data_IF_989438693685
#
_entry.id   IF_989438693685
#
_cell.length_a   1.000
_cell.length_b   1.000
_cell.length_c   1.000
_cell.angle_alpha   90.00
_cell.angle_beta   90.00
_cell.angle_gamma   90.00
#
_symmetry.space_group_name_H-M   'P 1'
#
loop_
_entity.id
_entity.type
_entity.pdbx_description
1 polymer ?
#
# COMPACT_ATOMS: atom_id res chain seq x y z
N UNK A 1 -3.16 -18.79 3.51
CA UNK A 1 -2.82 -17.79 5.43
C UNK A 1 -2.48 -16.41 4.76
N UNK A 2 -2.76 -15.68 5.32
CA UNK A 2 -2.09 -14.73 5.78
C UNK A 2 -0.74 -14.37 5.46
N UNK A 3 -0.47 -13.97 3.87
CA UNK A 3 1.05 -14.14 3.82
C UNK A 3 1.96 -12.92 4.37
N UNK A 4 1.27 -12.13 5.20
CA UNK A 4 2.48 -11.00 6.23
C UNK A 4 1.83 -11.42 7.65
N UNK A 5 3.07 -11.84 8.72
CA UNK A 5 2.94 -11.54 10.25
C UNK A 5 3.12 -9.58 10.01
N UNK A 6 2.03 -8.75 10.41
CA UNK A 6 1.90 -7.69 11.27
C UNK A 6 1.52 -7.54 13.06
N UNK A 7 2.64 -7.54 13.52
CA UNK A 7 2.85 -6.93 15.00
C UNK A 7 2.75 -5.02 15.62
N UNK A 8 2.21 -4.93 16.30
CA UNK A 8 2.55 -3.87 16.90
C UNK A 8 4.28 -4.00 17.12
N UNK A 9 4.80 -2.42 17.32
CA UNK A 9 5.98 -2.39 18.00
C UNK A 9 6.37 -1.06 18.30
N UNK A 10 6.84 -0.82 19.41
CA UNK A 10 7.60 0.56 19.73
C UNK A 10 8.08 1.32 18.67
N UNK A 11 7.96 2.57 18.58
CA UNK A 11 8.68 3.61 18.33
C UNK A 11 9.32 4.64 19.19
N UNK A 12 7.95 5.59 19.61
CA UNK A 12 7.90 6.59 20.49
C UNK A 12 6.92 7.20 21.18
N UNK A 13 6.61 8.39 21.76
CA UNK A 13 5.75 9.03 22.31
C UNK A 13 4.82 9.67 21.41
N UNK A 14 5.38 10.19 20.07
CA UNK A 14 4.23 10.29 19.19
C UNK A 14 4.03 9.61 18.42
N UNK A 15 4.17 8.31 17.96
CA UNK A 15 3.93 8.19 16.81
C UNK A 15 3.34 6.32 17.16
N UNK A 16 2.40 5.81 16.75
CA UNK A 16 2.28 4.13 17.08
C UNK A 16 3.01 3.29 16.03
N UNK A 17 3.78 2.15 16.49
CA UNK A 17 4.59 1.78 15.60
C UNK A 17 4.07 -0.05 14.68
N UNK A 18 4.11 -0.72 13.68
CA UNK A 18 3.88 -1.63 12.94
C UNK A 18 5.34 -1.95 12.40
N UNK A 19 5.20 -3.41 12.79
CA UNK A 19 6.21 -4.03 11.84
C UNK A 19 6.20 -5.48 11.80
N UNK A 20 6.10 -5.13 9.77
CA UNK A 20 5.20 -6.33 8.99
C UNK A 20 6.92 -7.16 8.68
N UNK A 21 6.60 -8.50 8.68
CA UNK A 21 7.44 -9.88 7.61
C UNK A 21 6.68 -10.54 6.69
N UNK A 22 7.43 -11.08 5.63
CA UNK A 22 6.87 -11.54 4.76
C UNK A 22 6.86 -13.09 5.88
N UNK A 23 5.69 -14.06 5.89
CA UNK A 23 5.91 -15.20 6.01
C UNK A 23 5.17 -16.53 5.45
N UNK A 24 4.78 -15.86 4.21
CA UNK A 24 4.43 -17.13 2.96
C UNK A 24 5.20 -16.47 1.55
N UNK A 25 6.23 -16.20 0.65
CA UNK A 25 6.83 -15.43 -0.27
C UNK A 25 5.69 -16.00 -1.59
N UNK A 26 5.40 -17.43 -1.34
CA UNK A 26 4.62 -17.94 -2.69
C UNK A 26 3.19 -16.93 -2.66
N UNK A 27 2.52 -16.98 -1.40
CA UNK A 27 1.67 -16.37 -1.82
C UNK A 27 1.31 -14.63 -1.73
N UNK A 28 2.34 -13.89 -1.28
CA UNK A 28 3.03 -12.99 -1.44
C UNK A 28 2.97 -12.59 -2.86
N UNK A 29 3.53 -13.13 -3.92
CA UNK A 29 4.35 -12.78 -5.04
C UNK A 29 3.08 -13.27 -5.52
N UNK A 30 2.03 -13.94 -5.43
CA UNK A 30 0.84 -14.61 -6.19
C UNK A 30 0.27 -13.47 -6.05
N UNK A 31 -0.15 -12.98 -4.96
CA UNK A 31 -1.39 -11.41 -4.77
C UNK A 31 -0.63 -10.36 -5.52
N UNK A 32 0.88 -10.20 -5.70
CA UNK A 32 1.48 -9.31 -6.18
C UNK A 32 1.16 -9.54 -7.83
N UNK A 33 1.34 -10.36 -7.82
CA UNK A 33 0.61 -10.38 -9.48
C UNK A 33 -0.87 -10.46 -10.10
N UNK A 34 -1.39 -10.36 -9.28
CA UNK A 34 -3.18 -10.32 -9.34
C UNK A 34 -3.02 -8.61 -9.37
N UNK A 35 -2.44 -8.09 -8.41
CA UNK A 35 -2.56 -7.01 -8.52
C UNK A 35 -1.71 -5.85 -9.74
N UNK A 36 -0.98 -6.73 -10.01
CA UNK A 36 -0.01 -5.97 -11.19
C UNK A 36 -0.99 -6.45 -12.42
N UNK A 37 -1.96 -7.70 -12.56
CA UNK A 37 -2.57 -7.79 -13.69
C UNK A 37 -4.01 -6.72 -13.37
N UNK A 38 -4.10 -5.65 -12.43
CA UNK A 38 -5.06 -5.01 -12.19
C UNK A 38 -6.39 -5.53 -11.44
N UNK A 39 -5.69 -6.82 -11.02
CA UNK A 39 -7.05 -7.83 -10.04
C UNK A 39 -7.22 -7.17 -8.53
N UNK A 40 -6.95 -6.08 -8.46
CA UNK A 40 -6.91 -5.60 -6.58
C UNK A 40 -8.24 -5.77 -5.81
N UNK A 41 -9.21 -6.32 -6.55
CA UNK A 41 -10.57 -6.41 -6.33
C UNK A 41 -10.75 -8.10 -5.95
N UNK A 42 -9.96 -8.37 -6.72
CA UNK A 42 -9.85 -10.40 -6.38
C UNK A 42 -8.80 -10.91 -5.50
N UNK A 43 -7.61 -9.51 -5.32
CA UNK A 43 -6.84 -10.25 -4.38
C UNK A 43 -7.26 -9.56 -2.82
N UNK A 44 -8.16 -8.78 -2.72
CA UNK A 44 -9.09 -8.54 -1.89
C UNK A 44 -9.75 -9.51 -1.08
N UNK A 45 -10.55 -10.05 -2.19
CA UNK A 45 -11.37 -11.09 -1.71
C UNK A 45 -10.82 -12.14 -1.61
N UNK A 46 -9.19 -12.88 -1.87
CA UNK A 46 -8.97 -13.41 -1.84
C UNK A 46 -8.09 -13.86 -0.10
N UNK A 47 -7.62 -12.41 0.40
CA UNK A 47 -7.22 -12.12 1.40
C UNK A 47 -8.43 -12.11 2.71
N UNK A 48 -9.44 -11.66 2.58
CA UNK A 48 -10.71 -11.60 2.92
C UNK A 48 -11.19 -13.32 3.38
N UNK A 49 -11.03 -13.92 2.72
CA UNK A 49 -11.70 -15.58 2.22
C UNK A 49 -10.59 -16.38 2.62
N UNK A 50 -8.98 -15.85 3.38
CA UNK A 50 -7.82 -16.63 3.41
C UNK A 50 -7.77 -18.16 2.15
N UNK A 51 -7.96 -17.14 1.15
CA UNK A 51 -7.78 -18.58 0.18
C UNK A 51 -6.35 -18.25 -0.42
N UNK A 52 -5.80 -19.34 -1.26
CA UNK A 52 -4.63 -19.08 -2.19
C UNK A 52 -4.83 -18.33 -3.40
N UNK A 53 -3.09 -18.22 -4.13
CA UNK A 53 -3.62 -16.62 -4.58
C UNK A 53 -3.98 -17.25 -6.04
N UNK A 54 -5.30 -16.60 -6.38
CA UNK A 54 -5.71 -17.31 -7.78
C UNK A 54 -6.38 -16.35 -8.68
N UNK A 55 -5.97 -15.82 -9.80
CA UNK A 55 -6.94 -14.20 -10.40
C UNK A 55 -7.90 -15.04 -10.74
N UNK A 56 -9.06 -13.72 -10.98
CA UNK A 56 -10.84 -13.98 -11.33
C UNK A 56 -10.31 -14.49 -12.78
N UNK A 57 -9.65 -14.23 -13.49
CA UNK A 57 -9.46 -14.44 -14.97
C UNK A 57 -8.55 -14.25 -15.61
N UNK A 58 -7.79 -15.01 -16.74
CA UNK A 58 -6.40 -14.83 -17.38
C UNK A 58 -6.49 -14.39 -18.71
N UNK A 59 -5.82 -13.67 -19.26
CA UNK A 59 -5.22 -13.76 -21.02
C UNK A 59 -4.10 -13.32 -20.98
N UNK A 60 -3.53 -13.36 -22.15
CA UNK A 60 -2.15 -12.98 -22.29
C UNK A 60 -1.48 -11.67 -22.47
N UNK A 61 -2.53 -10.84 -22.76
CA UNK A 61 -2.17 -9.59 -22.54
C UNK A 61 -1.66 -9.08 -21.23
N UNK A 62 -2.92 -9.49 -20.67
CA UNK A 62 -2.96 -8.78 -19.06
C UNK A 62 -1.68 -9.69 -18.49
N UNK A 63 -1.24 -10.73 -18.30
CA UNK A 63 -0.27 -11.16 -17.88
C UNK A 63 1.34 -10.72 -18.66
N UNK A 64 1.45 -10.50 -19.83
CA UNK A 64 2.54 -9.41 -20.73
C UNK A 64 2.71 -8.21 -20.25
N UNK A 65 1.63 -7.71 -19.74
CA UNK A 65 1.77 -6.00 -18.98
C UNK A 65 1.91 -6.26 -17.62
N UNK A 66 1.65 -7.53 -17.06
CA UNK A 66 1.71 -7.86 -15.62
C UNK A 66 3.50 -7.93 -15.57
N UNK A 67 4.07 -8.60 -16.14
CA UNK A 67 5.41 -9.15 -16.43
C UNK A 67 6.19 -7.60 -16.61
N UNK A 68 5.98 -6.71 -17.27
CA UNK A 68 6.60 -5.76 -17.70
C UNK A 68 6.64 -4.48 -16.59
N UNK A 69 5.68 -4.86 -15.94
CA UNK A 69 5.51 -4.02 -14.47
C UNK A 69 6.79 -4.43 -13.63
N UNK A 70 6.79 -5.78 -13.84
CA UNK A 70 7.49 -6.81 -12.76
C UNK A 70 9.17 -6.19 -12.98
N UNK A 71 9.16 -6.17 -13.78
CA UNK A 71 10.46 -6.13 -14.85
C UNK A 71 11.67 -4.57 -14.46
N UNK A 72 13.06 -5.03 -14.70
CA UNK A 72 13.36 -3.79 -14.22
C UNK A 72 14.02 -3.96 -15.29
N UNK A 73 13.75 -2.33 -16.17
CA UNK A 73 14.77 -1.43 -16.82
C UNK A 73 15.06 -0.01 -16.89
N UNK A 74 16.46 0.20 -17.24
CA UNK A 74 16.91 0.90 -16.51
C UNK A 74 16.75 2.33 -17.37
N UNK A 75 17.17 1.62 -18.78
CA UNK A 75 17.04 2.47 -20.44
C UNK A 75 15.64 2.35 -20.46
N UNK A 76 15.58 3.92 -21.16
CA UNK A 76 13.94 3.61 -22.05
C UNK A 76 13.93 3.37 -23.25
N UNK A 77 13.58 2.14 -23.59
CA UNK A 77 13.01 2.08 -25.08
C UNK A 77 11.66 1.52 -25.31
N UNK A 78 11.45 1.69 -26.97
CA UNK A 78 10.35 0.93 -27.53
C UNK A 78 10.39 -0.62 -28.73
N UNK A 79 9.54 -1.82 -27.89
CA UNK A 79 8.27 -1.66 -26.87
C UNK A 79 9.17 -1.62 -25.68
N UNK A 80 8.66 -0.37 -24.83
CA UNK A 80 9.12 -1.38 -23.04
C UNK A 80 8.66 -2.67 -22.59
N UNK A 81 9.66 -3.37 -22.24
CA UNK A 81 10.18 -4.37 -21.42
C UNK A 81 9.99 -4.47 -19.90
N UNK A 82 10.14 -3.49 -19.23
CA UNK A 82 10.38 -2.90 -17.97
C UNK A 82 9.82 -1.56 -17.46
N UNK A 83 10.40 -1.42 -16.14
CA UNK A 83 10.62 0.20 -15.46
C UNK A 83 11.80 0.05 -15.07
N UNK A 84 12.05 1.70 -14.19
CA UNK A 84 13.17 1.85 -13.62
C UNK A 84 12.99 1.15 -12.59
N UNK A 85 14.02 0.66 -11.60
CA UNK A 85 13.74 -0.32 -10.27
C UNK A 85 13.36 0.63 -9.41
N UNK A 86 13.49 1.76 -9.13
CA UNK A 86 12.68 2.55 -8.43
C UNK A 86 10.82 2.43 -8.32
N UNK A 87 10.86 2.30 -9.74
CA UNK A 87 9.29 2.51 -9.85
C UNK A 87 8.72 0.81 -9.64
N UNK A 88 9.35 -0.07 -10.08
CA UNK A 88 9.34 -1.00 -9.71
C UNK A 88 9.30 -1.32 -8.54
N UNK A 89 9.85 -1.55 -7.79
CA UNK A 89 9.88 -1.34 -6.21
C UNK A 89 9.08 -0.94 -5.39
N UNK A 90 8.45 0.19 -5.88
CA UNK A 90 7.68 1.33 -5.42
C UNK A 90 6.52 0.44 -5.24
N UNK A 91 5.77 0.30 -6.84
CA UNK A 91 4.92 -0.69 -7.10
C UNK A 91 4.52 -1.52 -6.30
N UNK A 92 5.56 -2.62 -6.18
CA UNK A 92 6.19 -3.96 -5.00
C UNK A 92 5.61 -3.58 -3.91
N UNK A 93 6.33 -2.46 -3.36
CA UNK A 93 5.93 -2.04 -2.10
C UNK A 93 4.68 -1.52 -1.58
N UNK A 94 3.95 -0.87 -2.30
CA UNK A 94 2.96 -0.28 -2.32
C UNK A 94 1.71 -1.15 -2.15
N UNK A 95 2.05 -2.52 -3.05
CA UNK A 95 0.93 -3.60 -3.00
C UNK A 95 1.05 -4.23 -1.69
N UNK A 96 2.44 -4.51 -0.90
CA UNK A 96 2.69 -5.21 0.09
C UNK A 96 2.27 -4.40 1.27
N UNK A 97 2.42 -2.86 1.35
CA UNK A 97 1.76 -2.22 2.16
C UNK A 97 -0.05 -2.05 2.06
N UNK A 98 -0.31 -2.06 0.54
CA UNK A 98 -2.03 -2.31 0.80
C UNK A 98 -2.22 -3.48 1.40
N UNK A 99 -2.05 -5.13 0.96
CA UNK A 99 -2.00 -6.37 1.45
C UNK A 99 -1.68 -6.04 2.99
N UNK A 100 -0.74 -5.67 3.80
CA UNK A 100 -0.82 -5.47 5.22
C UNK A 100 -1.93 -4.73 5.67
N UNK A 101 -2.64 -3.51 5.22
CA UNK A 101 -2.89 -3.19 5.62
C UNK A 101 -4.59 -3.95 5.57
N UNK A 102 -5.03 -4.30 4.30
CA UNK A 102 -6.12 -5.35 4.18
C UNK A 102 -5.97 -6.70 5.58
N UNK A 103 -4.81 -7.09 5.81
CA UNK A 103 -4.91 -7.69 6.99
C UNK A 103 -4.86 -7.74 8.06
N UNK A 104 -4.89 -6.40 8.22
CA UNK A 104 -5.04 -6.06 9.70
C UNK A 104 -6.18 -5.08 10.29
N UNK A 105 -6.93 -4.32 9.38
CA UNK A 105 -8.33 -3.73 8.91
C UNK A 105 -9.08 -4.71 8.64
N UNK A 106 -9.38 -5.56 7.56
CA UNK A 106 -10.17 -6.42 6.90
C UNK A 106 -11.34 -5.88 6.16
N UNK A 107 -12.75 -6.45 6.32
CA UNK A 107 -13.57 -6.00 5.90
C UNK A 107 -14.40 -4.92 6.38
N UNK A 108 -13.99 -3.60 7.05
CA UNK A 108 -14.28 -2.92 7.39
C UNK A 108 -13.61 -1.33 7.30
N UNK A 109 -12.60 -1.59 6.38
CA UNK A 109 -11.14 -0.73 5.70
C UNK A 109 -11.84 -1.02 4.31
N UNK A 110 -12.45 0.14 4.01
CA UNK A 110 -12.44 0.80 2.24
C UNK A 110 -11.39 1.60 2.01
N UNK A 111 -10.26 0.77 1.24
CA UNK A 111 -8.97 1.19 0.65
C UNK A 111 -8.94 1.93 -0.96
N UNK A 112 -8.26 2.35 -1.68
CA UNK A 112 -7.67 2.53 -2.96
C UNK A 112 -6.99 1.80 -2.82
N UNK A 113 -7.40 0.89 -4.14
CA UNK A 113 -6.44 -0.06 -4.73
C UNK A 113 -5.18 0.54 -5.04
N UNK A 114 -3.90 -0.33 -4.78
CA UNK A 114 -2.51 0.09 -5.80
C UNK A 114 -2.90 0.89 -6.90
N UNK A 115 -1.84 1.74 -7.31
CA UNK A 115 -1.86 2.45 -8.44
C UNK A 115 -1.17 1.43 -9.60
N UNK A 116 -1.55 1.31 -10.45
CA UNK A 116 -1.11 0.21 -11.67
C UNK A 116 -0.35 1.20 -12.57
N UNK A 117 -0.63 2.45 -12.56
CA UNK A 117 -0.26 3.30 -13.71
C UNK A 117 0.39 4.79 -12.67
N UNK A 118 1.57 5.11 -13.36
CA UNK A 118 2.37 5.77 -13.22
C UNK A 118 2.16 6.78 -13.44
N UNK A 119 1.46 7.67 -14.30
CA UNK A 119 0.43 9.02 -14.41
C UNK A 119 -0.30 9.65 -12.93
N UNK A 120 -0.43 9.26 -12.17
CA UNK A 120 -1.31 9.78 -11.23
C UNK A 120 -0.48 10.08 -10.24
N UNK A 121 0.60 11.11 -10.11
CA UNK A 121 0.74 12.05 -9.21
C UNK A 121 -0.60 12.48 -8.37
N UNK A 122 -0.54 11.75 -7.17
CA UNK A 122 -1.25 12.36 -6.28
C UNK A 122 -1.25 11.19 -5.08
N UNK A 123 -2.27 11.31 -4.32
CA UNK A 123 -2.29 10.45 -2.77
C UNK A 123 -1.86 8.82 -2.99
N UNK A 124 -1.06 8.82 -2.60
CA UNK A 124 -0.62 7.39 -2.87
C UNK A 124 -1.20 6.06 -1.88
N UNK A 125 -1.87 6.53 -0.31
CA UNK A 125 -2.93 5.38 -0.05
C UNK A 125 -4.41 6.33 0.26
N UNK A 126 -5.50 5.97 0.46
CA UNK A 126 -6.43 6.33 1.46
C UNK A 126 -7.05 5.01 1.58
N UNK A 127 -7.12 4.80 3.25
CA UNK A 127 -8.16 4.19 3.56
C UNK A 127 -9.23 4.78 4.90
N UNK A 128 -10.38 3.89 4.30
CA UNK A 128 -12.25 5.03 5.27
C UNK A 128 -12.17 3.75 6.11
N UNK A 129 -12.10 4.05 7.74
CA UNK A 129 -13.21 3.09 8.26
C UNK A 129 -14.71 3.67 8.69
N UNK A 130 -15.98 2.78 8.73
CA UNK A 130 -17.00 3.27 8.95
C UNK A 130 -17.28 2.68 9.48
N UNK A 131 -18.45 3.31 10.57
CA UNK A 131 -19.14 3.04 11.41
C UNK A 131 -19.91 1.83 11.01
N UNK A 132 -20.47 0.92 11.88
CA UNK A 132 -21.28 -0.43 11.72
C UNK A 132 -22.42 -0.48 10.72
N UNK A 133 -23.32 0.35 11.08
CA UNK A 133 -24.13 1.10 10.13
C UNK A 133 -24.04 2.04 8.92
N UNK A 134 -23.02 2.28 8.56
CA UNK A 134 -22.07 3.36 7.45
C UNK A 134 -22.62 4.79 7.68
N UNK A 135 -23.23 4.80 8.55
CA UNK A 135 -23.67 6.44 8.42
C UNK A 135 -22.59 7.26 9.10
N UNK A 136 -21.60 6.61 9.23
CA UNK A 136 -20.09 7.78 10.05
C UNK A 136 -19.15 7.21 8.91
N UNK A 137 -17.93 8.21 8.81
CA UNK A 137 -16.80 8.07 8.65
C UNK A 137 -16.37 7.59 10.36
N UNK A 138 -15.78 6.91 10.74
CA UNK A 138 -14.94 6.52 12.12
C UNK A 138 -13.58 7.42 11.84
N UNK A 139 -12.74 6.98 11.15
CA UNK A 139 -11.42 7.32 10.61
C UNK A 139 -11.41 7.12 9.01
N UNK A 140 -10.20 8.66 8.71
CA UNK A 140 -9.59 8.44 7.46
C UNK A 140 -8.39 8.50 8.01
N UNK A 141 -7.21 7.17 7.07
CA UNK A 141 -6.20 7.15 7.22
C UNK A 141 -5.61 7.74 5.88
N UNK A 142 -4.50 8.36 5.73
CA UNK A 142 -3.76 8.74 4.73
C UNK A 142 -2.49 7.96 4.53
N UNK A 143 -2.41 7.59 3.21
CA UNK A 143 -0.67 6.59 3.54
C UNK A 143 0.26 7.69 2.89
N UNK A 144 1.87 7.56 3.11
CA UNK A 144 2.67 7.76 2.46
C UNK A 144 3.82 7.09 2.64
N UNK A 145 3.80 5.79 1.89
CA UNK A 145 4.67 4.49 1.61
C UNK A 145 5.72 4.73 0.91
N UNK A 146 7.00 4.34 1.15
CA UNK A 146 8.12 4.36 0.27
C UNK A 146 8.90 3.71 0.38
N UNK A 147 9.49 2.91 -1.32
CA UNK A 147 10.58 2.00 -0.92
C UNK A 147 11.70 3.43 -1.41
N UNK A 148 12.68 3.21 -0.09
CA UNK A 148 13.70 4.08 -0.19
C UNK A 148 14.95 3.40 -0.13
N UNK A 149 16.18 4.04 -0.39
CA UNK A 149 17.70 3.47 -0.15
C UNK A 149 17.61 4.36 1.06
N UNK A 150 17.54 5.65 1.35
CA UNK A 150 17.64 6.52 2.53
C UNK A 150 16.39 6.76 2.97
N UNK A 151 15.95 6.00 3.70
CA UNK A 151 14.21 5.96 4.40
C UNK A 151 14.27 7.24 5.08
N UNK A 152 15.21 7.38 6.30
CA UNK A 152 15.42 8.57 6.94
C UNK A 152 15.15 9.85 6.72
N UNK A 153 16.13 10.16 5.53
CA UNK A 153 15.92 10.96 4.59
C UNK A 153 14.17 11.48 3.79
N UNK A 154 14.14 10.23 3.62
CA UNK A 154 12.92 10.75 2.90
C UNK A 154 11.73 10.60 4.11
N UNK A 155 11.65 9.73 4.97
CA UNK A 155 10.68 10.30 5.53
C UNK A 155 10.45 12.04 6.33
N UNK A 156 11.93 12.34 6.43
CA UNK A 156 11.62 13.75 7.24
C UNK A 156 11.12 14.67 5.58
N UNK A 157 12.21 14.66 4.72
CA UNK A 157 11.99 15.76 3.53
C UNK A 157 11.32 15.85 2.60
N UNK A 158 10.48 14.39 2.06
CA UNK A 158 9.48 14.12 1.15
C UNK A 158 8.01 13.72 1.93
N UNK A 159 7.95 12.81 3.07
CA UNK A 159 6.77 12.39 3.83
C UNK A 159 6.18 13.28 4.65
N UNK A 160 7.06 13.93 5.70
CA UNK A 160 6.52 14.98 6.29
C UNK A 160 5.98 15.76 6.01
N UNK A 161 6.38 16.91 4.73
CA UNK A 161 6.05 17.42 4.28
C UNK A 161 4.54 17.33 3.43
N UNK A 162 4.63 16.50 2.55
CA UNK A 162 3.29 15.84 2.02
C UNK A 162 2.02 15.56 3.34
N UNK A 163 2.38 14.70 4.03
CA UNK A 163 1.58 14.86 4.77
C UNK A 163 1.09 16.56 5.66
N UNK A 164 1.89 16.95 5.61
CA UNK A 164 1.79 18.58 6.34
C UNK A 164 0.53 18.77 5.33
N UNK A 165 0.81 18.80 4.08
CA UNK A 165 -0.17 19.52 3.29
C UNK A 165 -1.38 18.97 3.20
N UNK A 166 -1.46 17.46 3.74
CA UNK A 166 -2.93 17.38 3.52
C UNK A 166 -2.87 17.21 4.71
N UNK A 167 -2.82 17.70 5.96
CA UNK A 167 -3.24 18.03 7.33
C UNK A 167 -4.20 19.83 7.27
N UNK A 168 -3.41 20.49 6.36
CA UNK A 168 -3.97 22.03 6.10
C UNK A 168 -4.70 21.56 5.48
N UNK A 169 -5.53 21.09 4.43
CA UNK A 169 -6.21 20.65 3.75
C UNK A 169 -5.48 21.59 2.73
N UNK A 170 -4.64 21.69 1.89
CA UNK A 170 -4.02 22.30 0.62
C UNK A 170 -4.47 21.04 -0.43
N UNK A 171 -4.32 20.17 -0.02
CA UNK A 171 -4.75 18.85 -1.16
C UNK A 171 -5.80 18.05 -0.84
N UNK A 172 -6.87 18.44 -0.31
CA UNK A 172 -8.03 17.96 0.06
C UNK A 172 -9.00 17.28 -1.13
N UNK A 173 -8.79 18.03 -2.49
CA UNK A 173 -9.93 17.87 -3.27
C UNK A 173 -9.55 16.14 -3.38
N UNK A 174 -8.05 16.03 -3.75
CA UNK A 174 -8.20 14.47 -3.93
C UNK A 174 -8.83 13.32 -3.18
N UNK A 175 -8.42 13.85 -1.52
CA UNK A 175 -9.06 13.15 -0.44
C UNK A 175 -10.76 12.77 -0.56
N UNK A 176 -10.89 13.98 -0.40
CA UNK A 176 -12.14 13.89 -1.17
C UNK A 176 -13.03 13.02 -2.57
N UNK A 177 -12.20 12.98 -3.19
CA UNK A 177 -12.66 12.53 -4.60
C UNK A 177 -12.47 10.83 -4.56
N UNK A 178 -11.37 10.73 -3.68
CA UNK A 178 -11.16 9.25 -3.28
C UNK A 178 -12.21 9.03 -2.10
N UNK A 179 -12.60 9.35 -1.41
CA UNK A 179 -13.42 8.90 -0.33
C UNK A 179 -14.99 8.84 -1.02
N UNK A 180 -15.14 9.53 -1.15
CA UNK A 180 -16.79 9.92 -2.45
C UNK A 180 -16.63 8.25 -3.04
N UNK A 181 -15.77 8.06 -3.59
CA UNK A 181 -15.44 6.81 -4.67
C UNK A 181 -15.46 5.50 -3.72
N UNK A 182 -14.78 5.45 -2.75
CA UNK A 182 -14.84 4.11 -1.71
C UNK A 182 -15.94 4.30 -0.58
N UNK A 183 -16.85 5.26 -0.56
CA UNK A 183 -17.98 5.20 -0.02
C UNK A 183 -19.20 4.61 -1.13
N UNK A 184 -19.10 4.83 -2.50
CA UNK A 184 -19.68 4.00 -3.24
C UNK A 184 -19.29 2.70 -3.52
N UNK A 185 -18.11 2.29 -3.11
CA UNK A 185 -17.54 0.70 -3.04
C UNK A 185 -18.40 0.24 -1.76
N UNK A 186 -18.74 1.06 -0.67
CA UNK A 186 -19.55 0.87 0.57
C UNK A 186 -21.11 0.70 0.06
N UNK A 187 -21.02 0.95 -0.92
CA UNK A 187 -22.81 0.47 -1.28
C UNK A 187 -23.81 2.13 -0.64
N UNK A 188 -23.08 2.99 -0.60
CA UNK A 188 -23.59 4.45 -0.33
C UNK A 188 -24.18 5.13 -1.52
N UNK A 189 -25.22 5.60 -1.89
CA UNK A 189 -25.51 6.62 -2.86
C UNK A 189 -24.55 7.50 -2.86
N UNK A 190 -24.88 8.18 -4.49
CA UNK A 190 -23.85 9.15 -4.70
C UNK A 190 -23.93 10.38 -3.98
N UNK A 191 -25.46 10.82 -3.80
CA UNK A 191 -25.48 12.03 -3.29
C UNK A 191 -25.34 12.51 -1.36
N UNK A 192 -25.25 10.67 -1.07
CA UNK A 192 -25.07 10.44 0.36
C UNK A 192 -24.11 10.30 0.16
N UNK A 193 -23.27 10.05 -0.60
CA UNK A 193 -21.43 9.16 -0.55
C UNK A 193 -20.59 10.97 -0.19
N UNK A 194 -21.28 11.45 -1.17
CA UNK A 194 -20.45 13.13 -1.57
C UNK A 194 -21.02 14.14 -0.21
N UNK A 195 -22.17 14.05 0.11
CA UNK A 195 -22.15 14.65 2.08
C UNK A 195 -21.23 13.76 3.45
N UNK A 196 -21.02 12.96 2.87
CA UNK A 196 -20.24 12.08 3.83
C UNK A 196 -18.90 12.43 3.81
N UNK A 197 -18.31 12.19 2.82
CA UNK A 197 -17.08 12.52 2.29
C UNK A 197 -16.52 13.95 2.70
N UNK A 198 -17.65 15.08 3.13
CA UNK A 198 -16.85 15.83 3.29
C UNK A 198 -16.49 15.77 5.29
N UNK A 199 -16.89 15.04 5.74
CA UNK A 199 -15.79 14.44 6.83
C UNK A 199 -14.32 14.09 7.34
N UNK A 200 -14.02 13.93 6.14
CA UNK A 200 -12.68 13.78 5.70
C UNK A 200 -11.77 14.70 5.97
N UNK A 201 -11.66 16.18 5.98
CA UNK A 201 -11.49 17.12 5.80
C UNK A 201 -11.64 17.63 7.73
N UNK A 202 -12.10 16.46 8.35
CA UNK A 202 -11.57 16.52 10.03
C UNK A 202 -10.53 16.14 10.19
N UNK A 203 -10.02 16.69 11.00
CA UNK A 203 -8.42 16.53 11.33
C UNK A 203 -8.43 15.37 12.51
N UNK A 204 -9.92 15.99 13.61
CA UNK A 204 -9.43 15.07 14.49
C UNK A 204 -9.47 13.08 14.48
N UNK A 205 -10.78 13.37 13.09
CA UNK A 205 -10.47 11.84 12.46
C UNK A 205 -9.83 11.10 11.70
N UNK A 206 -8.68 12.08 11.63
CA UNK A 206 -7.69 11.71 10.42
C UNK A 206 -6.43 11.37 10.94
N UNK A 207 -6.06 9.84 10.67
CA UNK A 207 -4.52 9.43 10.52
C UNK A 207 -3.53 9.15 9.63
N UNK A 208 -2.28 9.08 10.03
CA UNK A 208 -1.21 9.40 8.89
C UNK A 208 -0.37 8.20 9.09
N UNK A 209 -0.34 7.55 8.07
CA UNK A 209 0.74 6.12 7.96
C UNK A 209 1.41 6.27 7.29
N UNK A 210 2.78 6.04 7.20
CA UNK A 210 4.10 6.14 6.96
C UNK A 210 4.54 4.72 6.95
N UNK A 211 4.23 3.98 6.10
CA UNK A 211 5.47 2.79 5.69
C UNK A 211 6.67 2.94 5.36
N UNK A 212 7.47 2.13 5.74
CA UNK A 212 8.86 1.71 4.49
C UNK A 212 9.30 0.30 4.45
N UNK A 213 9.83 0.06 3.80
CA UNK A 213 11.05 -1.21 3.57
C UNK A 213 12.24 -0.73 3.54
N UNK A 214 12.64 -1.31 5.18
CA UNK A 214 13.53 -1.48 5.64
C UNK A 214 14.48 -2.79 6.09
N UNK A 215 15.73 -2.84 5.80
CA UNK A 215 16.52 -4.11 6.30
C UNK A 215 16.77 -4.06 7.87
N UNK A 216 17.15 -5.20 8.50
CA UNK A 216 17.56 -5.64 9.49
C UNK A 216 17.96 -4.00 10.40
N UNK A 217 18.92 -3.48 9.68
CA UNK A 217 19.60 -1.97 10.31
C UNK A 217 18.66 -0.86 10.83
N UNK A 218 17.37 -1.09 10.49
CA UNK A 218 16.75 -0.39 11.04
C UNK A 218 15.73 -1.16 11.62
N UNK A 219 15.83 -2.49 12.31
CA UNK A 219 14.55 -3.47 12.87
C UNK A 219 15.37 -3.16 14.19
N UNK A 220 15.26 -2.10 15.24
CA UNK A 220 15.09 -2.00 16.61
C UNK A 220 14.57 -0.84 17.01
N UNK A 221 14.43 -0.55 18.04
CA UNK A 221 13.45 0.55 18.59
C UNK A 221 14.39 1.75 18.15
N UNK A 222 15.65 2.29 18.92
CA UNK A 222 16.26 2.82 18.31
C UNK A 222 16.29 3.09 17.20
N UNK A 223 16.21 2.02 15.95
CA UNK A 223 16.23 2.45 13.95
C UNK A 223 14.52 2.83 13.59
N UNK A 224 13.59 2.66 14.17
CA UNK A 224 12.69 2.92 14.26
C UNK A 224 12.09 4.11 14.80
N UNK A 225 12.66 4.54 16.29
CA UNK A 225 12.53 6.23 16.16
C UNK A 225 13.51 6.89 15.53
N UNK A 226 14.77 6.73 15.02
CA UNK A 226 15.65 7.79 14.05
C UNK A 226 15.02 7.80 12.68
N UNK A 227 14.36 6.47 12.42
CA UNK A 227 14.05 6.41 10.84
C UNK A 227 12.30 7.39 11.04
N UNK A 228 11.46 7.43 11.57
CA UNK A 228 10.27 8.45 12.30
C UNK A 228 10.47 9.38 13.07
N UNK A 229 11.80 9.98 13.30
CA UNK A 229 11.90 11.49 13.87
C UNK A 229 11.44 12.53 13.23
N UNK A 230 10.87 13.40 13.81
CA UNK A 230 9.96 14.49 13.73
C UNK A 230 8.21 14.12 12.88
N UNK A 231 7.89 13.34 13.50
CA UNK A 231 6.27 12.77 13.35
C UNK A 231 5.82 13.74 13.95
N UNK A 232 5.62 14.52 14.92
CA UNK A 232 5.24 15.14 15.77
C UNK A 232 4.98 16.65 14.97
N UNK A 233 6.11 16.83 14.20
CA UNK A 233 5.59 18.19 13.48
C UNK A 233 4.56 18.12 12.51
N UNK A 234 3.64 16.91 12.64
CA UNK A 234 2.12 17.06 12.51
C UNK A 234 1.43 17.24 13.52
N UNK A 235 1.01 18.49 14.02
CA UNK A 235 0.45 18.96 14.90
C UNK A 235 -1.05 18.75 15.28
N UNK A 236 -1.75 18.69 16.36
CA UNK A 236 -3.21 19.09 16.83
C UNK A 236 -3.45 17.48 16.56
N UNK A 237 -2.87 16.48 17.03
CA UNK A 237 -3.08 15.33 16.66
C UNK A 237 -2.65 14.14 17.98
N UNK A 238 -3.21 13.21 17.91
CA UNK A 238 -2.53 12.42 19.12
C UNK A 238 -1.44 11.64 18.48
N UNK A 239 -0.84 10.47 19.40
CA UNK A 239 0.24 9.16 19.00
C UNK A 239 -0.34 8.39 18.16
N UNK A 240 -1.94 8.03 18.74
CA UNK A 240 -2.66 6.85 17.72
C UNK A 240 -2.83 7.30 16.12
N UNK A 241 -3.03 8.57 15.94
CA UNK A 241 -3.27 9.32 14.50
C UNK A 241 -1.92 9.35 13.68
N UNK A 242 -0.33 9.41 14.40
CA UNK A 242 0.51 9.08 13.60
C UNK A 242 1.00 7.32 13.73
N UNK A 243 1.00 6.64 12.44
CA UNK A 243 1.51 5.33 12.22
C UNK A 243 2.71 5.10 11.68
N UNK A 244 3.98 4.50 12.34
CA UNK A 244 5.14 4.17 11.38
C UNK A 244 4.96 3.11 11.13
N UNK A 245 5.01 2.03 10.01
CA UNK A 245 5.48 1.21 9.67
C UNK A 245 6.28 0.96 9.16
N UNK A 246 6.98 -0.33 8.86
CA UNK A 246 8.38 -1.06 8.78
C UNK A 246 8.63 -2.44 8.17
N UNK A 247 8.50 -3.05 6.77
CA UNK A 247 8.33 -3.77 6.51
C UNK A 247 10.03 -4.43 6.44
N UNK A 248 10.58 -5.31 6.95
CA UNK A 248 11.55 -5.63 7.69
C UNK A 248 12.09 -6.88 6.55
N UNK A 249 13.41 -6.70 5.37
CA UNK A 249 13.38 -7.15 4.44
C UNK A 249 15.13 -7.48 4.91
N UNK A 250 15.87 -8.59 4.42
CA UNK A 250 17.11 -9.25 4.65
C UNK A 250 17.95 -7.85 4.11
N UNK A 251 19.32 -7.62 4.31
CA UNK A 251 20.27 -6.52 4.56
C UNK A 251 20.17 -6.18 2.85
N UNK A 252 20.33 -6.52 1.60
CA UNK A 252 20.09 -6.49 0.57
C UNK A 252 18.80 -6.42 0.03
N UNK A 253 18.07 -5.02 0.14
CA UNK A 253 16.79 -4.94 0.05
C UNK A 253 16.63 -5.09 -1.53
N UNK A 254 17.19 -4.59 -2.48
CA UNK A 254 17.38 -4.30 -4.18
C UNK A 254 17.19 -5.58 -4.41
N UNK A 255 18.11 -6.75 -3.84
CA UNK A 255 18.29 -8.19 -4.39
C UNK A 255 16.91 -8.59 -3.51
N UNK A 256 16.09 -8.63 -2.81
CA UNK A 256 14.93 -8.92 -2.51
C UNK A 256 13.76 -8.77 -2.64
N UNK A 257 13.97 -7.67 -3.63
CA UNK A 257 12.84 -7.19 -4.24
C UNK A 257 13.08 -7.83 -5.68
N UNK A 258 14.18 -7.61 -6.39
CA UNK A 258 14.93 -8.67 -7.58
C UNK A 258 14.29 -10.29 -6.69
N UNK A 259 14.59 -10.78 -6.03
CA UNK A 259 13.60 -12.38 -5.54
C UNK A 259 12.56 -12.07 -6.15
N UNK A 260 11.51 -11.47 -5.07
CA UNK A 260 9.99 -10.81 -4.89
C UNK A 260 9.54 -11.36 -6.33
N UNK A 261 10.20 -10.06 -6.97
CA UNK A 261 9.55 -9.76 -8.31
C UNK A 261 9.40 -11.17 -9.46
N UNK A 262 10.44 -11.74 -9.39
CA UNK A 262 11.26 -13.32 -10.42
C UNK A 262 9.77 -14.52 -9.40
N UNK A 263 9.39 -14.48 -8.54
CA UNK A 263 8.74 -15.22 -7.90
C UNK A 263 7.52 -14.77 -8.33
N UNK A 264 6.61 -13.61 -8.64
CA UNK A 264 5.67 -12.76 -9.16
C UNK A 264 5.54 -13.42 -11.03
N UNK A 265 6.57 -13.53 -11.27
CA UNK A 265 6.82 -13.47 -12.68
C UNK A 265 6.38 -15.00 -12.76
N UNK A 266 7.12 -15.59 -12.16
CA UNK A 266 7.44 -17.20 -12.49
C UNK A 266 5.77 -17.54 -12.17
N UNK A 267 5.13 -17.44 -11.14
CA UNK A 267 3.46 -17.33 -11.30
C UNK A 267 3.41 -17.39 -12.03
N UNK A 268 2.98 -15.52 -12.89
CA UNK A 268 2.11 -15.71 -13.80
C UNK A 268 2.57 -16.63 -15.30
N UNK A 269 3.82 -17.21 -14.83
CA UNK A 269 4.25 -17.86 -16.08
C UNK A 269 3.12 -19.44 -16.25
N UNK A 270 3.30 -19.66 -14.93
CA UNK A 270 2.50 -21.03 -14.68
C UNK A 270 1.29 -20.61 -14.52
N UNK A 271 0.26 -19.49 -14.97
CA UNK A 271 -1.03 -19.41 -15.16
C UNK A 271 -1.09 -19.85 -16.66
N UNK A 272 -0.17 -19.65 -17.65
CA UNK A 272 -0.18 -19.81 -18.87
C UNK A 272 -0.23 -21.06 -19.41
N UNK A 273 0.39 -21.98 -18.69
CA UNK A 273 0.29 -23.64 -18.87
C UNK A 273 -0.76 -24.33 -18.61
N UNK A 274 -1.99 -23.61 -17.93
CA UNK A 274 -3.55 -24.18 -17.59
C UNK A 274 -4.47 -23.94 -18.40
N UNK A 275 -4.10 -23.47 -19.69
CA UNK A 275 -4.84 -23.31 -20.55
C UNK A 275 -4.97 -23.84 -22.13
N UNK A 276 -3.52 -24.50 -22.34
CA UNK A 276 -3.63 -25.43 -23.76
C UNK A 276 -4.16 -26.63 -23.15
N UNK A 277 -5.70 -27.27 -22.82
CA UNK A 277 -6.03 -28.46 -23.04
C UNK A 277 -7.58 -27.77 -22.50
N UNK A 278 -8.39 -27.28 -23.12
CA UNK A 278 -9.92 -27.46 -23.35
C UNK A 278 -9.96 -27.47 -25.31
#
# INVERSE_FOLDING_TARGET
MPPLNTAECEIDANCTGERWQVDDDSQLAGLIAIIAMGQAAQASHILTQLLPAAPAFTTPELSAEAKIKLTVQEQKQTPRIGYPRWQRDGFIFEAISWIAARQVYGKSAYMKDPHVSTTSQGLDGLMLELSGDKTQIDWTTVFEDKCSDDPVSTFKYKVIPAFRDRHENKRSAEIIAAATALLGRAGIDDGAAAQLAAAVTDRTKRRYRAAFAVTTALDSEDGRKELFAGYNEIGDIDQAQRLGACLVVPPKLREWFDQLAGLAIAYIETLGEGEAGV
#
